data_IF_092858746467
#
_entry.id   IF_092858746467
#
_cell.length_a   1.000
_cell.length_b   1.000
_cell.length_c   1.000
_cell.angle_alpha   90.00
_cell.angle_beta   90.00
_cell.angle_gamma   90.00
#
_symmetry.space_group_name_H-M   'P 1'
#
loop_
_entity.id
_entity.type
_entity.pdbx_description
1 polymer ?
#
# COMPACT_ATOMS: atom_id res chain seq x y z
N UNK A 1 3.34 -9.38 -10.91
CA UNK A 1 3.95 -8.11 -9.57
C UNK A 1 4.50 -8.96 -8.90
N UNK A 2 5.82 -8.75 -8.88
CA UNK A 2 7.11 -8.86 -8.00
C UNK A 2 7.53 -8.31 -6.59
N UNK A 3 7.28 -8.88 -5.44
CA UNK A 3 7.68 -8.34 -4.13
C UNK A 3 8.72 -8.86 -3.87
N UNK A 4 9.68 -7.87 -3.15
CA UNK A 4 10.53 -8.54 -2.75
C UNK A 4 10.67 -7.98 -0.88
N UNK A 5 10.61 -8.68 -0.14
CA UNK A 5 10.69 -8.05 1.49
C UNK A 5 11.98 -8.69 2.19
N UNK A 6 12.01 -7.47 2.22
CA UNK A 6 13.57 -8.28 3.45
C UNK A 6 12.93 -7.40 4.83
N UNK A 7 12.85 -9.00 5.67
CA UNK A 7 12.64 -8.58 7.37
C UNK A 7 13.38 -8.61 8.00
N UNK A 8 13.45 -7.37 8.91
CA UNK A 8 14.40 -6.73 10.17
C UNK A 8 14.01 -8.23 11.64
N UNK A 9 12.96 -7.88 11.67
CA UNK A 9 12.52 -8.97 12.77
C UNK A 9 10.68 -9.29 12.69
N UNK A 10 10.35 -9.87 13.60
CA UNK A 10 8.91 -10.28 13.65
C UNK A 10 8.26 -9.66 14.93
N UNK A 11 7.84 -8.35 14.96
CA UNK A 11 6.53 -8.15 15.96
C UNK A 11 5.85 -8.85 16.46
N UNK A 12 5.75 -9.44 17.50
CA UNK A 12 4.56 -10.21 18.19
C UNK A 12 4.06 -9.13 19.51
N UNK A 13 2.91 -8.61 19.59
CA UNK A 13 2.21 -8.29 21.14
C UNK A 13 1.58 -9.35 21.43
N UNK A 14 1.43 -9.63 22.66
CA UNK A 14 0.57 -10.51 23.89
C UNK A 14 -0.64 -9.32 24.48
N UNK A 15 -1.21 -9.90 23.22
CA UNK A 15 -3.25 -9.07 23.93
C UNK A 15 -3.52 -9.01 25.08
N UNK A 16 -3.23 -10.06 25.81
CA UNK A 16 -3.57 -9.72 27.34
C UNK A 16 -2.38 -9.00 28.21
N UNK A 17 -1.35 -8.27 27.58
CA UNK A 17 -0.57 -7.47 28.43
C UNK A 17 -0.48 -6.15 27.44
N UNK A 18 -0.92 -6.25 26.56
CA UNK A 18 -1.06 -4.77 25.71
C UNK A 18 -1.73 -3.43 26.69
N UNK A 19 -0.69 -2.67 26.59
CA UNK A 19 -1.09 -1.55 27.33
C UNK A 19 -1.45 -0.83 26.02
N UNK A 20 -2.40 -0.14 26.09
CA UNK A 20 -2.81 1.33 25.16
C UNK A 20 -2.87 2.25 26.23
N UNK A 21 -1.59 3.54 24.90
CA UNK A 21 -1.76 4.64 25.26
C UNK A 21 -2.87 5.42 25.55
N UNK A 22 -2.39 6.92 26.16
CA UNK A 22 -3.56 7.37 26.59
C UNK A 22 -4.37 8.20 25.88
N UNK A 23 -3.90 8.29 24.49
CA UNK A 23 -4.58 8.76 23.68
C UNK A 23 -5.94 7.57 23.18
N UNK A 24 -5.59 6.06 22.79
CA UNK A 24 -6.31 5.19 22.32
C UNK A 24 -7.08 4.60 23.51
N UNK A 25 -6.80 5.24 24.81
CA UNK A 25 -8.04 4.67 25.64
C UNK A 25 -9.06 5.56 26.03
N UNK A 26 -8.33 6.95 25.53
CA UNK A 26 -9.57 8.57 25.50
C UNK A 26 -10.47 7.76 24.56
N UNK A 27 -9.95 7.91 23.40
CA UNK A 27 -10.93 7.42 21.77
C UNK A 27 -12.30 6.14 22.03
N UNK A 28 -11.39 5.24 22.98
CA UNK A 28 -12.49 3.90 23.07
C UNK A 28 -13.31 4.89 24.64
N UNK A 29 -13.09 5.02 25.24
CA UNK A 29 -14.01 5.31 26.00
C UNK A 29 -15.17 6.82 25.77
N UNK A 30 -14.99 7.15 24.44
CA UNK A 30 -16.12 7.88 23.70
C UNK A 30 -16.93 6.89 23.23
N UNK A 31 -16.35 5.62 22.82
CA UNK A 31 -17.33 4.62 21.53
C UNK A 31 -17.89 3.92 23.11
N UNK A 32 -19.64 5.06 23.71
CA UNK A 32 -20.29 4.51 24.36
C UNK A 32 -21.64 3.14 23.79
N UNK A 33 -21.80 2.70 24.88
CA UNK A 33 -23.23 2.18 24.11
C UNK A 33 -24.41 3.00 23.22
N UNK A 34 -24.99 3.96 23.68
CA UNK A 34 -25.47 4.53 22.74
C UNK A 34 -24.72 5.00 21.66
N UNK A 35 -25.24 4.48 20.11
CA UNK A 35 -24.60 4.18 18.92
C UNK A 35 -25.11 5.48 18.49
N UNK A 36 -23.88 6.28 18.18
CA UNK A 36 -23.85 7.48 17.72
C UNK A 36 -22.73 7.50 16.56
N UNK A 37 -23.36 6.94 14.86
CA UNK A 37 -22.60 6.77 14.06
C UNK A 37 -21.75 7.30 13.64
N UNK A 38 -21.62 8.77 14.17
CA UNK A 38 -20.47 10.01 13.31
C UNK A 38 -19.37 9.96 14.22
N UNK A 39 -19.35 8.87 15.63
CA UNK A 39 -18.50 9.20 16.45
C UNK A 39 -17.90 7.47 16.08
N UNK A 40 -18.32 6.94 15.42
CA UNK A 40 -17.86 4.94 15.11
C UNK A 40 -17.55 5.60 14.23
N UNK A 41 -17.62 6.13 12.80
CA UNK A 41 -17.05 6.49 11.80
C UNK A 41 -15.76 7.33 12.01
N UNK A 42 -15.77 8.34 12.36
CA UNK A 42 -14.36 9.36 12.91
C UNK A 42 -13.84 8.51 13.56
N UNK A 43 -13.94 7.49 14.44
CA UNK A 43 -13.08 6.59 15.12
C UNK A 43 -12.51 5.64 14.45
N UNK A 44 -13.15 5.00 13.19
CA UNK A 44 -12.53 3.65 12.23
C UNK A 44 -11.75 5.01 11.53
N UNK A 45 -11.81 6.15 10.37
CA UNK A 45 -11.14 6.78 10.08
C UNK A 45 -9.90 7.56 10.46
N UNK A 46 -9.73 7.52 11.89
CA UNK A 46 -8.76 8.16 12.57
C UNK A 46 -7.39 6.98 12.91
N UNK A 47 -8.44 5.81 13.18
CA UNK A 47 -8.03 4.66 14.26
C UNK A 47 -7.72 3.28 13.01
N UNK A 48 -8.03 3.26 12.33
CA UNK A 48 -9.08 1.96 11.63
C UNK A 48 -9.34 1.26 12.39
N UNK A 49 -9.74 -0.32 11.70
CA UNK A 49 -10.22 -1.02 12.47
C UNK A 49 -10.01 -2.51 13.50
N UNK A 50 -8.34 -2.51 12.95
CA UNK A 50 -7.77 -3.53 13.70
C UNK A 50 -6.63 -3.17 14.82
N UNK A 51 -6.24 -3.49 15.54
CA UNK A 51 -4.66 -3.36 16.28
C UNK A 51 -3.87 -4.40 15.37
N UNK A 52 -2.61 -4.20 14.74
CA UNK A 52 -1.93 -5.46 14.47
C UNK A 52 -1.32 -5.63 15.57
N UNK A 53 -1.01 -7.26 15.83
CA UNK A 53 -0.80 -7.87 17.22
C UNK A 53 0.73 -8.42 16.90
N UNK A 54 0.35 -9.06 15.08
CA UNK A 54 2.01 -9.59 14.90
C UNK A 54 1.79 -9.58 13.04
N UNK A 55 3.02 -8.84 13.36
CA UNK A 55 4.03 -8.37 11.24
C UNK A 55 4.98 -8.92 11.19
N UNK A 56 5.29 -8.79 10.15
CA UNK A 56 7.07 -8.80 9.91
C UNK A 56 7.13 -7.18 9.49
N UNK A 57 8.36 -6.64 10.12
CA UNK A 57 8.98 -5.63 10.39
C UNK A 57 10.27 -5.50 9.69
N UNK A 58 10.34 -4.89 8.29
CA UNK A 58 11.09 -4.16 7.82
C UNK A 58 11.01 -3.19 6.61
N UNK A 59 11.48 -3.64 5.36
CA UNK A 59 11.11 -3.04 4.21
C UNK A 59 10.41 -3.98 2.97
N UNK A 60 10.03 -3.52 1.81
CA UNK A 60 9.75 -4.38 0.31
C UNK A 60 9.90 -3.10 -0.64
N UNK A 61 10.33 -3.75 -1.68
CA UNK A 61 10.66 -3.44 -3.07
C UNK A 61 9.30 -3.89 -4.10
N UNK A 62 8.72 -2.94 -4.24
CA UNK A 62 7.46 -3.75 -5.35
C UNK A 62 8.10 -3.33 -6.57
N UNK A 63 7.95 -4.54 -7.57
CA UNK A 63 8.10 -3.87 -9.26
C UNK A 63 6.98 -4.19 -9.86
N UNK A 64 6.69 -3.50 -10.76
CA UNK A 64 5.15 -3.12 -11.29
C UNK A 64 5.55 -3.80 -13.09
N UNK A 65 5.79 -4.40 -13.70
CA UNK A 65 5.63 -4.34 -15.02
C UNK A 65 4.62 -3.75 -15.67
N UNK A 66 4.66 -3.17 -16.29
CA UNK A 66 3.45 -2.43 -17.17
C UNK A 66 3.86 -2.15 -18.58
N UNK A 67 2.90 -3.37 -19.36
CA UNK A 67 3.02 -3.39 -21.04
C UNK A 67 2.20 -2.88 -21.25
N UNK A 68 2.87 -1.33 -22.06
CA UNK A 68 2.05 -0.53 -22.81
C UNK A 68 1.95 -0.84 -24.23
N UNK A 69 0.70 -1.08 -24.91
CA UNK A 69 0.65 -1.50 -26.26
C UNK A 69 0.24 0.20 -26.85
N UNK A 70 1.23 0.17 -27.63
CA UNK A 70 1.29 1.34 -28.94
C UNK A 70 0.65 0.84 -29.85
N UNK A 71 -0.16 2.04 -31.23
CA UNK A 71 0.05 1.54 -32.49
C UNK A 71 0.68 2.49 -32.96
N UNK A 72 0.73 1.79 -34.39
CA UNK A 72 1.42 3.45 -35.52
C UNK A 72 0.45 3.90 -36.09
N UNK A 73 0.19 4.93 -36.21
CA UNK A 73 -0.52 5.76 -37.00
C UNK A 73 0.38 5.69 -38.94
N UNK A 74 -0.65 5.56 -39.67
CA UNK A 74 -0.37 5.00 -40.91
C UNK A 74 0.25 6.69 -41.50
N UNK A 75 0.12 7.29 -40.57
CA UNK A 75 0.21 8.36 -41.15
C UNK A 75 2.01 9.32 -40.87
N UNK A 76 2.50 8.14 -40.22
CA UNK A 76 3.78 8.39 -39.51
C UNK A 76 4.77 6.87 -39.35
N UNK A 77 5.75 7.19 -40.89
CA UNK A 77 5.99 5.88 -40.78
C UNK A 77 7.80 6.01 -39.85
N UNK A 78 7.58 7.10 -39.64
CA UNK A 78 8.97 7.17 -38.62
C UNK A 78 9.06 7.23 -37.37
N UNK A 79 7.54 6.16 -36.85
CA UNK A 79 7.38 6.02 -35.44
C UNK A 79 7.85 7.09 -34.43
N UNK A 80 7.28 8.60 -34.86
CA UNK A 80 7.53 9.52 -33.77
C UNK A 80 6.67 9.70 -33.05
N UNK A 81 5.47 9.34 -33.39
CA UNK A 81 4.17 9.43 -32.43
C UNK A 81 3.43 7.55 -32.12
N UNK A 82 3.57 7.15 -30.80
CA UNK A 82 2.89 6.14 -29.67
C UNK A 82 1.51 6.20 -29.60
N UNK A 83 0.80 5.80 -30.41
CA UNK A 83 -0.80 6.35 -29.68
C UNK A 83 -1.26 5.14 -28.34
N UNK A 84 -1.57 5.27 -27.20
CA UNK A 84 -1.91 4.09 -26.00
C UNK A 84 -3.30 3.70 -26.97
N UNK A 85 -3.36 2.68 -26.75
CA UNK A 85 -4.60 1.23 -26.46
C UNK A 85 -5.73 1.98 -26.21
N UNK A 86 -5.84 2.75 -24.60
CA UNK A 86 -6.95 3.65 -24.47
C UNK A 86 -7.37 4.52 -25.01
N UNK A 87 -6.35 5.51 -25.74
CA UNK A 87 -6.74 6.64 -26.65
C UNK A 87 -7.33 6.04 -28.37
N UNK A 88 -7.36 4.81 -28.87
CA UNK A 88 -7.95 4.45 -29.82
C UNK A 88 -9.22 5.03 -30.43
N UNK A 89 -9.32 5.92 -31.19
CA UNK A 89 -10.63 5.86 -31.63
C UNK A 89 -11.39 4.12 -32.78
N UNK A 90 -11.93 3.73 -32.43
CA UNK A 90 -12.34 2.15 -33.01
C UNK A 90 -12.74 2.78 -34.90
N UNK A 91 -13.58 3.73 -34.68
CA UNK A 91 -13.99 4.23 -36.17
C UNK A 91 -13.07 5.29 -36.88
N UNK A 92 -11.68 5.14 -36.48
CA UNK A 92 -10.69 6.17 -37.45
C UNK A 92 -9.67 4.48 -38.04
N UNK A 93 -9.84 4.42 -39.35
CA UNK A 93 -9.18 3.67 -40.14
C UNK A 93 -7.49 4.16 -40.45
N UNK A 94 -7.16 5.03 -39.96
CA UNK A 94 -5.67 5.80 -39.85
C UNK A 94 -4.83 4.73 -38.74
N UNK A 95 -4.84 4.00 -38.02
CA UNK A 95 -4.71 2.56 -37.46
C UNK A 95 -3.58 1.75 -37.88
N UNK A 96 -2.40 1.47 -38.18
CA UNK A 96 -1.59 0.23 -38.72
C UNK A 96 -1.51 -0.65 -37.48
N UNK A 97 -2.53 -1.64 -37.71
CA UNK A 97 -1.89 -2.90 -36.42
C UNK A 97 -0.21 -3.24 -36.06
N UNK A 98 0.31 -2.59 -35.45
CA UNK A 98 1.53 -2.89 -35.22
C UNK A 98 1.52 -2.65 -33.29
N UNK A 99 2.15 -4.03 -33.18
CA UNK A 99 2.00 -3.79 -31.11
C UNK A 99 3.62 -4.17 -30.87
N UNK A 100 3.81 -2.62 -30.78
CA UNK A 100 5.13 -2.43 -29.84
C UNK A 100 4.34 -2.56 -28.61
N UNK A 101 5.43 -3.38 -28.01
CA UNK A 101 5.08 -3.94 -26.17
C UNK A 101 6.45 -2.49 -25.61
N UNK A 102 5.75 -1.86 -24.79
CA UNK A 102 7.24 -1.20 -23.95
C UNK A 102 7.06 -1.51 -22.64
N UNK A 103 7.59 -2.43 -21.80
CA UNK A 103 7.67 -2.61 -20.51
C UNK A 103 8.40 -1.56 -19.86
N UNK A 104 7.55 -0.77 -19.03
CA UNK A 104 7.86 0.21 -17.98
C UNK A 104 7.83 -0.41 -16.80
N UNK A 105 9.15 -0.85 -15.97
CA UNK A 105 9.18 -1.61 -14.73
C UNK A 105 9.18 -0.10 -14.15
N UNK A 106 8.00 -0.22 -12.89
CA UNK A 106 7.73 1.04 -11.94
C UNK A 106 8.45 -0.33 -10.81
N UNK A 107 9.19 0.48 -10.12
CA UNK A 107 9.78 0.07 -8.23
C UNK A 107 9.49 1.21 -7.48
N UNK A 108 8.70 0.77 -6.21
CA UNK A 108 8.47 1.33 -4.86
C UNK A 108 9.01 0.44 -3.81
N UNK A 109 9.60 1.34 -2.97
CA UNK A 109 10.16 1.44 -1.85
C UNK A 109 9.03 1.55 -0.52
N UNK A 110 8.84 0.53 -0.32
CA UNK A 110 8.11 0.58 1.36
C UNK A 110 8.83 0.41 2.28
N UNK A 111 8.62 1.15 3.46
CA UNK A 111 10.05 1.22 4.51
C UNK A 111 11.26 1.77 4.05
N UNK A 112 12.14 2.71 4.96
CA UNK A 112 13.10 2.87 4.75
C UNK A 112 12.71 4.44 4.51
N UNK A 113 13.87 4.63 3.81
CA UNK A 113 13.84 6.34 3.04
C UNK A 113 13.44 6.46 1.54
N UNK A 114 12.16 6.39 1.48
CA UNK A 114 11.38 5.59 0.07
C UNK A 114 12.17 7.31 -1.40
N UNK A 115 12.85 7.99 -0.86
CA UNK A 115 14.08 8.47 -1.76
C UNK A 115 14.99 7.94 -2.40
N UNK A 116 15.41 7.19 -1.68
CA UNK A 116 16.61 6.23 -2.24
C UNK A 116 16.70 5.43 -3.30
N UNK A 117 16.75 5.45 -4.25
CA UNK A 117 16.41 4.84 -5.23
C UNK A 117 17.56 3.59 -5.27
N UNK A 118 18.68 3.35 -5.10
CA UNK A 118 19.66 2.71 -5.06
C UNK A 118 19.05 1.58 -3.88
N UNK A 119 18.86 0.35 -4.36
CA UNK A 119 18.33 -0.78 -3.13
C UNK A 119 19.74 -1.06 -2.33
N UNK A 120 20.71 -0.90 -2.44
CA UNK A 120 21.60 -1.59 -1.36
C UNK A 120 22.02 -0.55 -0.59
N UNK A 121 21.64 1.07 -0.93
CA UNK A 121 21.95 2.52 -0.19
C UNK A 121 20.34 2.62 0.48
N UNK A 122 19.08 2.11 0.17
CA UNK A 122 18.03 1.99 0.61
C UNK A 122 17.53 1.08 2.04
N UNK A 123 18.20 0.06 1.96
CA UNK A 123 18.70 -0.98 2.62
C UNK A 123 18.66 -0.67 3.73
N UNK A 124 20.19 -0.07 3.80
CA UNK A 124 20.66 0.81 5.25
C UNK A 124 19.86 1.61 6.15
N UNK A 125 18.61 2.28 5.31
CA UNK A 125 17.75 2.88 6.49
C UNK A 125 16.69 2.19 6.73
N UNK A 126 16.60 1.33 6.21
CA UNK A 126 15.15 0.11 7.54
C UNK A 126 15.70 0.29 8.50
N UNK A 127 16.95 0.46 9.27
CA UNK A 127 16.65 0.28 10.54
C UNK A 127 15.93 1.14 11.22
N UNK A 128 16.24 2.58 10.84
CA UNK A 128 15.82 3.69 11.35
C UNK A 128 14.30 4.22 11.11
N UNK A 129 13.67 3.46 9.44
CA UNK A 129 12.53 3.32 9.21
C UNK A 129 11.51 2.25 8.54
N UNK A 130 11.60 1.53 9.62
CA UNK A 130 11.08 0.68 8.91
C UNK A 130 9.25 0.57 8.83
N UNK A 131 8.71 -0.63 8.26
CA UNK A 131 7.54 -0.55 8.01
C UNK A 131 7.30 -1.83 8.34
N UNK A 132 5.64 -1.86 8.63
CA UNK A 132 4.84 -3.06 8.60
C UNK A 132 4.75 -3.69 7.45
N UNK A 133 4.85 -4.98 7.36
CA UNK A 133 4.63 -5.72 5.82
C UNK A 133 3.71 -6.71 5.26
N UNK A 134 3.59 -7.52 6.31
CA UNK A 134 3.07 -9.00 6.40
C UNK A 134 2.10 -9.21 7.38
N UNK A 135 1.54 -8.34 7.49
CA UNK A 135 0.25 -8.72 8.85
C UNK A 135 -0.37 -9.75 9.00
N UNK A 136 0.72 -10.70 10.21
CA UNK A 136 -0.51 -11.91 10.34
C UNK A 136 -1.35 -12.40 11.26
N UNK A 137 -1.47 -11.23 12.17
CA UNK A 137 -2.59 -11.35 12.95
C UNK A 137 -2.65 -10.10 13.76
N UNK A 138 -4.20 -9.68 13.58
CA UNK A 138 -4.78 -8.83 14.31
C UNK A 138 -6.08 -9.08 15.35
N UNK A 139 -6.15 -8.21 16.19
CA UNK A 139 -6.67 -7.73 16.69
C UNK A 139 -8.59 -6.66 16.83
N UNK A 140 -9.28 -7.20 16.95
CA UNK A 140 -10.43 -5.94 16.18
C UNK A 140 -10.42 -4.69 17.48
N UNK A 141 -10.37 -3.46 17.46
CA UNK A 141 -10.85 -2.83 18.18
C UNK A 141 -11.82 -2.74 19.83
N UNK A 142 -13.15 -3.63 18.89
CA UNK A 142 -13.78 -3.74 19.75
C UNK A 142 -13.94 -4.58 20.76
N UNK A 143 -13.08 -5.74 20.95
CA UNK A 143 -12.22 -6.44 21.91
C UNK A 143 -11.48 -5.54 23.34
N UNK A 144 -11.22 -4.21 22.81
CA UNK A 144 -10.68 -3.49 23.96
C UNK A 144 -11.66 -2.41 24.20
N UNK A 145 -12.76 -2.45 23.63
CA UNK A 145 -13.84 -1.60 24.58
C UNK A 145 -14.37 -1.74 25.91
N UNK A 146 -14.95 -1.11 26.96
CA UNK A 146 -15.10 -1.84 28.16
C UNK A 146 -16.53 -1.72 28.22
N UNK A 147 -17.37 -2.75 27.88
CA UNK A 147 -19.01 -2.64 27.97
C UNK A 147 -19.49 -2.84 29.74
N UNK A 148 -18.48 -2.40 30.56
CA UNK A 148 -18.80 -1.89 31.89
C UNK A 148 -18.82 -0.62 32.42
N UNK A 149 -19.12 0.51 31.83
CA UNK A 149 -19.28 1.45 31.98
C UNK A 149 -20.70 1.93 32.47
#
# INVERSE_FOLDING_TARGET
>A
LSQRVIGLYTLTLNVSTVQLNSFARQAISQLTADSDPDVYEDFVDAWGTHIVTKSLVGGMVEQRAIVKRCFEALSDPTFTQCIPFSDRDPNNFTCGYYAAFTRVVSTRHLGGDAAVDNDKEWRKTLAVGPALLQILEMVPWYDFVNDTA
#
